data_IF_470715325996
#
_entry.id   IF_470715325996
#
_cell.length_a   1.000
_cell.length_b   1.000
_cell.length_c   1.000
_cell.angle_alpha   90.00
_cell.angle_beta   90.00
_cell.angle_gamma   90.00
#
_symmetry.space_group_name_H-M   'P 1'
#
loop_
_entity.id
_entity.type
_entity.pdbx_description
1 polymer ?
#
# COMPACT_ATOMS: atom_id res chain seq x y z
N UNK A 1 12.17 -27.31 -10.76
CA UNK A 1 11.82 -26.22 -11.46
C UNK A 1 12.46 -25.16 -10.51
N UNK A 2 12.63 -24.56 -11.16
CA UNK A 2 13.24 -23.25 -10.14
C UNK A 2 11.96 -22.09 -10.21
N UNK A 3 11.88 -22.09 -8.50
CA UNK A 3 10.52 -21.16 -8.14
C UNK A 3 11.16 -19.45 -9.39
N UNK A 4 9.88 -19.16 -9.72
CA UNK A 4 9.62 -17.86 -10.53
C UNK A 4 10.20 -16.48 -9.74
N UNK A 5 11.22 -16.08 -9.77
CA UNK A 5 11.52 -14.76 -9.20
C UNK A 5 10.43 -13.71 -9.10
N UNK A 6 9.65 -13.79 -8.04
CA UNK A 6 8.04 -13.06 -8.25
C UNK A 6 8.85 -11.41 -7.95
N UNK A 7 10.00 -11.02 -8.24
CA UNK A 7 10.33 -9.41 -8.49
C UNK A 7 10.06 -9.39 -9.89
N UNK A 8 10.54 -10.31 -10.70
CA UNK A 8 10.47 -10.07 -12.20
C UNK A 8 8.96 -9.84 -13.08
N UNK A 9 8.06 -10.47 -11.78
CA UNK A 9 6.79 -10.53 -12.58
C UNK A 9 6.35 -9.20 -12.07
N UNK A 10 7.18 -7.96 -11.84
CA UNK A 10 6.38 -6.65 -11.50
C UNK A 10 6.89 -5.67 -12.61
N UNK A 11 7.44 -6.22 -13.59
CA UNK A 11 7.63 -5.44 -15.19
C UNK A 11 6.64 -4.16 -15.17
N UNK A 12 6.89 -3.27 -15.32
CA UNK A 12 6.67 -1.90 -15.17
C UNK A 12 5.40 -1.85 -14.36
N UNK A 13 5.54 -1.91 -12.75
CA UNK A 13 4.45 -1.53 -11.65
C UNK A 13 4.83 -0.91 -11.02
N UNK A 14 5.97 -1.13 -10.34
CA UNK A 14 6.67 -0.57 -9.19
C UNK A 14 8.55 -0.22 -9.03
N UNK A 15 9.26 0.21 -9.76
CA UNK A 15 10.66 0.40 -9.49
C UNK A 15 11.11 1.24 -7.96
N UNK A 16 11.12 0.32 -7.10
CA UNK A 16 11.21 0.38 -5.94
C UNK A 16 12.86 1.14 -5.79
N UNK A 17 13.82 1.16 -6.75
CA UNK A 17 15.32 1.39 -6.09
C UNK A 17 15.22 2.82 -7.10
N UNK A 18 14.21 3.68 -7.94
CA UNK A 18 14.18 4.96 -7.97
C UNK A 18 13.16 5.46 -6.93
N UNK A 19 13.14 7.10 -6.91
CA UNK A 19 12.30 7.31 -6.09
C UNK A 19 10.60 6.91 -6.71
N UNK A 20 10.23 6.03 -5.73
CA UNK A 20 8.60 5.50 -6.32
C UNK A 20 7.96 6.88 -5.75
N UNK A 21 6.62 6.55 -6.81
CA UNK A 21 5.58 7.55 -6.54
C UNK A 21 5.72 9.25 -6.91
N UNK A 22 6.73 9.54 -8.13
CA UNK A 22 6.92 11.25 -8.25
C UNK A 22 5.68 11.22 -9.43
N UNK A 23 4.46 10.58 -9.75
CA UNK A 23 3.96 10.90 -10.69
C UNK A 23 2.46 11.31 -9.62
N UNK A 24 1.95 12.24 -10.40
CA UNK A 24 1.28 13.56 -9.54
C UNK A 24 -0.07 12.60 -9.64
N UNK A 25 -0.19 11.67 -8.56
CA UNK A 25 -1.66 10.88 -8.21
C UNK A 25 -1.02 9.54 -7.81
N UNK A 26 0.06 8.94 -7.98
CA UNK A 26 0.78 8.03 -6.99
C UNK A 26 1.14 8.53 -5.17
N UNK A 27 0.09 8.18 -4.56
CA UNK A 27 0.58 8.70 -2.84
C UNK A 27 -0.22 7.54 -2.43
N UNK A 28 0.56 7.26 -1.35
CA UNK A 28 0.31 5.98 -0.21
C UNK A 28 -0.57 6.83 0.35
N UNK A 29 -2.02 6.21 0.73
CA UNK A 29 -2.45 6.81 2.03
C UNK A 29 -2.45 5.62 3.10
N UNK A 30 -2.12 6.45 4.51
CA UNK A 30 -2.71 5.47 5.57
C UNK A 30 -3.66 6.00 6.78
N UNK A 31 -3.70 5.01 6.99
CA UNK A 31 -5.12 5.27 8.11
C UNK A 31 -4.89 4.32 9.15
N UNK A 32 -5.05 4.58 10.81
CA UNK A 32 -5.17 4.36 12.01
C UNK A 32 -6.64 3.77 12.11
N UNK A 33 -7.15 2.25 12.17
CA UNK A 33 -8.09 1.91 13.08
C UNK A 33 -8.83 2.58 13.73
N UNK A 34 -10.36 2.26 13.84
CA UNK A 34 -10.55 2.98 15.17
C UNK A 34 -10.27 2.36 16.50
N UNK A 35 -10.95 0.96 15.85
CA UNK A 35 -11.00 0.59 17.17
C UNK A 35 -9.57 -0.84 17.43
N UNK A 36 -8.44 -0.57 17.08
CA UNK A 36 -7.40 -1.25 17.19
C UNK A 36 -5.64 0.17 16.70
N UNK A 37 -5.13 -0.60 17.43
CA UNK A 37 -3.50 -0.04 17.45
C UNK A 37 -2.63 -0.43 16.19
N UNK A 38 -3.43 -0.41 14.99
CA UNK A 38 -2.71 -0.67 13.64
C UNK A 38 -3.33 0.39 12.46
N UNK A 39 -2.34 0.54 11.96
CA UNK A 39 -2.71 1.10 10.71
C UNK A 39 -3.16 0.15 9.19
N UNK A 40 -3.66 0.76 8.69
CA UNK A 40 -4.20 -0.12 6.95
C UNK A 40 -3.58 1.13 5.49
N UNK A 41 -3.03 0.52 5.01
CA UNK A 41 -2.48 1.41 3.45
C UNK A 41 -3.60 0.85 2.27
N UNK A 42 -3.66 2.03 2.06
CA UNK A 42 -4.16 1.91 0.45
C UNK A 42 -3.39 2.97 -0.82
N UNK A 43 -3.78 2.51 -1.60
CA UNK A 43 -3.08 3.40 -3.01
C UNK A 43 -4.37 4.58 -3.39
N UNK A 44 -3.82 5.63 -3.67
CA UNK A 44 -4.86 6.76 -4.03
C UNK A 44 -4.95 6.91 -5.69
N UNK A 45 -3.71 5.88 -6.37
CA UNK A 45 -3.68 6.00 -7.61
C UNK A 45 -4.74 4.82 -8.05
N UNK A 46 -4.99 5.74 -9.57
CA UNK A 46 -6.27 5.34 -10.43
C UNK A 46 -5.96 4.39 -11.59
N UNK A 47 -6.18 3.42 -11.05
CA UNK A 47 -5.77 1.67 -11.67
C UNK A 47 -6.61 1.32 -12.83
N UNK A 48 -6.07 2.93 -13.96
CA UNK A 48 -7.32 3.02 -15.00
C UNK A 48 -7.76 1.79 -16.03
N UNK A 49 -6.16 0.97 -15.85
CA UNK A 49 -5.80 0.03 -16.73
C UNK A 49 -6.57 -1.55 -16.21
N UNK A 50 -7.28 -1.84 -14.14
CA UNK A 50 -7.55 -2.42 -13.95
C UNK A 50 -9.07 -1.82 -13.76
N UNK A 51 -9.53 -1.24 -13.65
CA UNK A 51 -10.81 -0.23 -13.15
C UNK A 51 -10.89 1.28 -14.18
N UNK A 52 -12.05 0.64 -14.63
CA UNK A 52 -12.65 1.52 -15.53
C UNK A 52 -13.34 2.86 -14.96
N UNK A 53 -13.80 2.21 -13.85
CA UNK A 53 -14.46 3.49 -12.78
C UNK A 53 -13.39 4.59 -12.23
N UNK A 54 -13.76 5.39 -12.42
CA UNK A 54 -13.06 6.65 -12.23
C UNK A 54 -12.59 6.82 -10.69
N UNK A 55 -13.82 6.39 -9.89
CA UNK A 55 -13.59 6.47 -8.20
C UNK A 55 -13.78 5.08 -7.74
N UNK A 56 -13.41 4.16 -8.42
CA UNK A 56 -12.89 2.83 -7.89
C UNK A 56 -12.28 2.52 -6.69
N UNK A 57 -11.15 3.48 -6.79
CA UNK A 57 -10.12 3.95 -6.04
C UNK A 57 -10.89 4.04 -4.11
N UNK A 58 -11.43 4.85 -4.31
CA UNK A 58 -12.60 5.04 -2.83
C UNK A 58 -12.86 3.93 -2.64
N UNK A 59 -13.02 2.95 -2.85
CA UNK A 59 -14.24 1.77 -2.56
C UNK A 59 -13.06 0.86 -2.45
N UNK A 60 -11.91 0.65 -2.79
CA UNK A 60 -11.01 -0.23 -2.70
C UNK A 60 -10.99 -0.55 -1.69
N UNK A 61 -10.85 -2.03 -1.58
CA UNK A 61 -9.85 -3.06 -0.12
C UNK A 61 -8.57 -2.16 -0.05
N UNK A 62 -8.18 -1.77 1.91
CA UNK A 62 -6.65 -2.10 1.97
C UNK A 62 -5.69 -2.33 1.20
N UNK A 63 -4.78 -2.35 0.66
CA UNK A 63 -3.79 -3.46 0.21
C UNK A 63 -3.06 -4.24 1.10
N UNK A 64 -2.91 -3.06 2.24
CA UNK A 64 -1.57 -3.82 3.70
C UNK A 64 -3.11 -3.59 4.51
N UNK A 65 -3.37 -4.35 5.43
CA UNK A 65 -4.23 -4.53 6.81
C UNK A 65 -3.50 -4.87 7.97
N UNK A 66 -3.72 -4.40 8.71
CA UNK A 66 -3.47 -5.19 10.27
C UNK A 66 -1.53 -4.69 10.43
N UNK A 67 -1.31 -3.48 10.22
CA UNK A 67 -0.03 -3.32 10.52
C UNK A 67 0.18 -2.63 11.89
N UNK A 68 0.76 -3.50 12.51
CA UNK A 68 1.01 -2.81 14.15
C UNK A 68 2.40 -2.68 14.33
N UNK A 69 2.67 -1.54 15.31
CA UNK A 69 4.23 -1.09 16.16
C UNK A 69 4.33 -2.36 17.01
N UNK A 70 5.34 -3.10 17.12
CA UNK A 70 5.74 -4.35 18.29
C UNK A 70 6.35 -3.65 18.93
N UNK A 71 6.77 -2.89 19.07
CA UNK A 71 8.28 -2.18 20.20
C UNK A 71 7.47 -1.32 21.08
N UNK A 72 6.08 -1.19 21.32
CA UNK A 72 5.31 -0.14 22.27
C UNK A 72 5.60 -0.77 23.53
N UNK A 73 7.12 -0.73 24.31
CA UNK A 73 8.24 -0.55 25.50
C UNK A 73 7.04 1.04 26.14
N UNK A 74 5.71 1.02 26.70
CA UNK A 74 5.35 1.52 27.67
C UNK A 74 6.45 1.70 29.00
N UNK A 75 7.66 2.77 29.28
CA UNK A 75 8.12 3.24 30.21
C UNK A 75 7.26 4.41 31.13
N UNK A 76 6.64 3.39 32.21
CA UNK A 76 5.95 4.36 33.00
C UNK A 76 6.76 4.85 33.82
N UNK A 77 6.33 5.72 33.87
CA UNK A 77 7.42 7.00 35.11
C UNK A 77 5.85 7.47 36.30
#
# INVERSE_FOLDING_TARGET
MKKPDYFSLLTNHIDIRHVPFSERGSRILVYRYLDQNAIYIRLAERLTNLESNIEAYLNRLPFIQDLFFIDEKKTSN
#
